data_IF_589241590378
#
_entry.id   IF_589241590378
#
_cell.length_a   1.000
_cell.length_b   1.000
_cell.length_c   1.000
_cell.angle_alpha   90.00
_cell.angle_beta   90.00
_cell.angle_gamma   90.00
#
_symmetry.space_group_name_H-M   'P 1'
#
loop_
_entity.id
_entity.type
_entity.pdbx_description
1 polymer ?
#
# COMPACT_ATOMS: atom_id res chain seq x y z
N UNK A 1 17.32 6.66 -28.99
CA UNK A 1 17.65 6.36 -27.64
C UNK A 1 16.67 5.24 -27.19
N UNK A 2 17.33 4.29 -26.81
CA UNK A 2 17.10 2.52 -26.54
C UNK A 2 15.88 2.40 -25.50
N UNK A 3 15.07 1.43 -25.29
CA UNK A 3 14.46 1.20 -23.89
C UNK A 3 14.96 1.26 -22.90
N UNK A 4 16.36 0.42 -22.71
CA UNK A 4 16.87 0.61 -21.23
C UNK A 4 17.45 1.99 -20.61
N UNK A 5 17.50 2.87 -21.59
CA UNK A 5 18.07 4.09 -21.00
C UNK A 5 16.66 4.98 -20.61
N UNK A 6 15.72 4.79 -21.01
CA UNK A 6 14.48 5.42 -20.69
C UNK A 6 13.94 4.68 -19.26
N UNK A 7 13.79 3.22 -19.05
CA UNK A 7 13.24 2.72 -18.06
C UNK A 7 14.15 3.22 -16.68
N UNK A 8 15.72 3.28 -16.55
CA UNK A 8 16.74 4.00 -15.97
C UNK A 8 16.35 5.51 -15.38
N UNK A 9 15.67 6.43 -16.27
CA UNK A 9 15.32 7.49 -16.20
C UNK A 9 14.10 7.72 -15.21
N UNK A 10 13.33 6.97 -15.52
CA UNK A 10 12.08 6.67 -14.95
C UNK A 10 12.19 6.51 -13.61
N UNK A 11 12.82 5.39 -13.38
CA UNK A 11 12.90 5.13 -11.83
C UNK A 11 13.92 6.27 -11.45
N UNK A 12 15.16 6.70 -11.72
CA UNK A 12 15.88 7.70 -10.84
C UNK A 12 14.84 9.01 -10.46
N UNK A 13 14.27 9.84 -12.14
CA UNK A 13 13.31 10.56 -11.44
C UNK A 13 12.23 10.71 -10.34
N UNK A 14 11.68 9.17 -10.11
CA UNK A 14 11.00 9.04 -9.02
C UNK A 14 11.54 8.91 -7.59
N UNK A 15 12.93 8.57 -7.83
CA UNK A 15 14.09 8.29 -6.27
C UNK A 15 14.12 10.22 -6.37
N UNK A 16 14.50 10.47 -7.13
CA UNK A 16 15.07 12.56 -7.17
C UNK A 16 13.80 12.96 -6.37
N UNK A 17 12.52 12.68 -6.75
CA UNK A 17 11.24 12.95 -5.99
C UNK A 17 10.69 12.78 -4.97
N UNK A 18 11.47 11.41 -4.75
CA UNK A 18 10.71 10.63 -3.25
C UNK A 18 11.78 11.03 -2.25
N UNK A 19 12.97 11.40 -2.19
CA UNK A 19 13.71 11.79 -1.60
C UNK A 19 13.79 13.57 -1.16
N UNK A 20 13.07 14.00 -2.71
CA UNK A 20 12.73 15.44 -2.21
C UNK A 20 12.10 15.53 -1.45
N UNK A 21 11.51 17.28 -0.82
CA UNK A 21 10.84 17.73 0.35
C UNK A 21 9.63 17.97 0.17
N UNK A 22 8.30 17.07 1.02
CA UNK A 22 6.95 16.82 0.29
C UNK A 22 6.90 18.47 0.03
N UNK A 23 5.92 18.76 -0.61
CA UNK A 23 5.23 20.31 -1.21
C UNK A 23 4.12 19.76 -0.33
N UNK A 24 3.82 21.21 0.21
CA UNK A 24 3.10 21.63 1.39
C UNK A 24 1.31 21.16 0.84
N UNK A 25 1.40 21.44 0.02
CA UNK A 25 -0.19 20.99 -0.49
C UNK A 25 -0.49 19.64 -0.82
N UNK A 26 -0.81 18.87 -0.09
CA UNK A 26 -1.37 17.23 -0.35
C UNK A 26 -1.65 17.18 -1.49
N UNK A 27 -2.58 18.17 -2.61
CA UNK A 27 -3.14 17.70 -3.90
C UNK A 27 -2.40 17.67 -4.63
N UNK A 28 -1.18 18.95 -4.35
CA UNK A 28 -0.12 18.84 -5.36
C UNK A 28 0.64 17.85 -5.62
N UNK A 29 1.51 17.09 -3.81
CA UNK A 29 1.83 15.76 -3.76
C UNK A 29 1.58 14.53 -4.28
N UNK A 30 -0.04 14.65 -3.81
CA UNK A 30 -0.81 13.73 -4.36
C UNK A 30 -0.57 13.56 -5.86
N UNK A 31 -0.87 14.59 -6.62
CA UNK A 31 -0.43 14.49 -8.07
C UNK A 31 0.86 13.39 -8.64
N UNK A 32 2.15 14.52 -7.89
CA UNK A 32 2.99 13.87 -8.25
C UNK A 32 3.63 12.44 -7.92
N UNK A 33 3.22 11.99 -6.61
CA UNK A 33 2.59 10.30 -6.37
C UNK A 33 1.91 9.53 -7.32
N UNK A 34 0.80 10.11 -7.96
CA UNK A 34 0.30 9.59 -8.85
C UNK A 34 1.46 9.61 -10.48
N UNK A 35 2.11 10.64 -10.60
CA UNK A 35 3.14 10.46 -11.82
C UNK A 35 4.09 9.26 -11.44
N UNK A 36 4.98 9.05 -10.22
CA UNK A 36 5.98 8.39 -10.31
C UNK A 36 4.95 7.29 -9.88
N UNK A 37 4.32 6.75 -8.94
CA UNK A 37 3.66 5.52 -8.97
C UNK A 37 4.00 4.37 -9.95
N UNK A 38 3.19 4.51 -11.33
CA UNK A 38 3.94 3.60 -12.18
C UNK A 38 5.41 2.68 -12.22
N UNK A 39 6.00 3.79 -11.65
CA UNK A 39 7.70 3.34 -12.28
C UNK A 39 7.86 2.18 -11.33
N UNK A 40 7.17 1.80 -10.17
CA UNK A 40 6.93 0.84 -9.22
C UNK A 40 6.82 -0.55 -10.11
N UNK A 41 6.05 -0.58 -11.28
CA UNK A 41 5.47 -1.99 -12.28
C UNK A 41 6.48 -2.04 -13.25
N UNK A 42 7.14 -1.50 -13.17
CA UNK A 42 8.45 -1.85 -14.16
C UNK A 42 9.23 -2.93 -13.78
N UNK A 43 9.34 -3.99 -15.10
CA UNK A 43 9.99 -5.20 -15.28
C UNK A 43 11.76 -5.71 -15.36
N UNK A 44 12.20 -4.34 -15.56
CA UNK A 44 13.52 -3.82 -15.74
C UNK A 44 14.91 -3.66 -14.18
N UNK A 45 13.22 -3.70 -12.94
CA UNK A 45 13.88 -3.31 -12.24
C UNK A 45 14.11 -4.51 -11.02
N UNK A 46 15.42 -4.20 -10.40
CA UNK A 46 15.45 -5.40 -9.84
C UNK A 46 14.44 -5.80 -8.38
N UNK A 47 14.54 -7.20 -7.81
CA UNK A 47 13.61 -6.84 -6.45
C UNK A 47 14.13 -5.93 -5.64
N UNK A 48 15.32 -5.74 -4.93
CA UNK A 48 15.50 -5.23 -4.23
C UNK A 48 15.49 -3.02 -4.80
N UNK A 49 15.59 -3.07 -5.85
CA UNK A 49 15.37 -1.92 -6.11
C UNK A 49 13.28 -1.23 -6.15
N UNK A 50 13.18 -2.67 -6.56
CA UNK A 50 11.16 -2.10 -6.53
C UNK A 50 10.46 -2.24 -5.18
N UNK A 51 11.67 -2.82 -4.26
CA UNK A 51 11.46 -2.67 -2.69
C UNK A 51 11.68 -1.59 -2.32
N UNK A 52 12.75 -0.49 -2.64
CA UNK A 52 13.16 0.34 -2.28
C UNK A 52 12.67 1.53 -2.71
N UNK A 53 12.17 1.24 -3.64
CA UNK A 53 11.24 2.39 -4.35
C UNK A 53 9.49 2.12 -3.53
N UNK A 54 8.78 1.20 -3.58
CA UNK A 54 8.05 0.72 -3.18
C UNK A 54 7.74 1.43 -1.30
N UNK A 55 8.93 0.74 -0.65
CA UNK A 55 9.21 1.42 0.70
C UNK A 55 8.94 2.78 0.89
N UNK A 56 9.46 3.83 0.10
CA UNK A 56 9.60 5.53 -0.18
C UNK A 56 8.03 5.60 -0.67
N UNK A 57 7.92 5.28 -1.74
CA UNK A 57 6.20 5.87 -2.25
C UNK A 57 4.73 5.09 -1.12
N UNK A 58 5.40 4.14 -0.19
CA UNK A 58 4.42 3.70 1.04
C UNK A 58 4.55 5.37 1.75
N UNK A 59 5.85 5.36 2.47
CA UNK A 59 5.53 6.71 2.94
C UNK A 59 5.25 7.87 2.74
N UNK A 60 5.57 8.18 1.48
CA UNK A 60 4.84 9.34 1.06
C UNK A 60 3.78 9.62 0.98
N UNK A 61 2.71 8.16 0.53
CA UNK A 61 1.41 7.79 0.35
C UNK A 61 0.78 8.28 1.83
N UNK A 62 1.45 7.80 3.04
CA UNK A 62 0.82 7.96 3.94
C UNK A 62 1.02 9.35 4.59
N UNK A 63 2.15 10.05 4.54
CA UNK A 63 2.59 11.58 4.66
C UNK A 63 1.05 12.35 4.27
N UNK A 64 1.12 12.13 2.77
CA UNK A 64 -0.40 12.71 2.08
C UNK A 64 -1.45 12.25 3.17
N UNK A 65 -1.35 11.27 3.26
CA UNK A 65 -3.14 11.00 4.15
C UNK A 65 -2.63 11.40 5.39
N UNK A 66 -2.08 11.91 5.85
CA UNK A 66 -1.96 12.61 7.09
C UNK A 66 -2.19 14.36 7.27
N UNK A 67 -1.47 14.30 6.36
CA UNK A 67 -1.91 15.57 5.55
C UNK A 67 -3.41 16.19 5.18
N UNK A 68 -3.53 15.71 4.23
CA UNK A 68 -4.99 15.70 3.93
C UNK A 68 -6.08 15.20 5.05
N UNK A 69 -5.98 14.04 5.36
CA UNK A 69 -7.48 14.25 6.61
C UNK A 69 -7.65 14.94 7.26
N UNK A 70 -7.03 16.15 7.96
CA UNK A 70 -7.43 17.42 8.58
C UNK A 70 -8.96 17.87 7.54
N UNK A 71 -8.36 18.09 6.09
CA UNK A 71 -9.49 18.75 5.16
C UNK A 71 -10.77 17.38 5.06
N UNK A 72 -10.67 16.16 5.40
CA UNK A 72 -11.61 15.49 5.29
C UNK A 72 -12.48 15.81 6.86
N UNK A 73 -11.59 15.86 7.96
CA UNK A 73 -12.48 16.25 9.33
C UNK A 73 -13.34 17.86 8.95
N UNK A 74 -12.94 18.49 8.98
CA UNK A 74 -13.22 20.09 9.11
C UNK A 74 -14.63 20.14 7.84
N UNK A 75 -14.09 19.66 6.63
CA UNK A 75 -15.21 19.64 5.94
C UNK A 75 -16.76 19.76 6.49
N UNK A 76 -17.82 20.84 5.82
CA UNK A 76 -19.20 20.53 6.20
C UNK A 76 -19.44 19.39 4.76
N UNK A 77 -20.43 18.30 5.74
CA UNK A 77 -21.33 17.45 4.64
C UNK A 77 -22.70 18.29 4.26
N UNK A 78 -22.73 17.70 2.58
CA UNK A 78 -22.20 16.73 1.59
C UNK A 78 -20.49 17.92 1.51
N UNK A 79 -19.65 16.40 1.12
CA UNK A 79 -18.38 16.88 0.54
C UNK A 79 -18.33 18.14 -0.97
N UNK A 80 -17.51 18.91 -0.65
CA UNK A 80 -17.09 19.60 -2.36
C UNK A 80 -16.84 18.68 -3.15
N UNK A 81 -17.35 18.97 -4.13
CA UNK A 81 -16.66 17.90 -4.96
C UNK A 81 -15.01 17.50 -5.80
N UNK A 82 -14.40 19.11 -5.14
CA UNK A 82 -13.37 18.49 -5.11
C UNK A 82 -12.59 18.16 -4.59
N UNK A 83 -13.00 18.26 -3.10
CA UNK A 83 -12.62 17.08 -2.15
C UNK A 83 -12.36 15.87 -2.00
N UNK A 84 -13.81 15.34 -2.51
CA UNK A 84 -14.39 13.95 -2.88
C UNK A 84 -13.60 13.32 -3.71
N UNK A 85 -12.92 13.82 -4.75
CA UNK A 85 -12.05 13.67 -6.22
C UNK A 85 -10.79 13.50 -5.38
N UNK A 86 -10.71 14.04 -4.35
CA UNK A 86 -9.04 14.21 -4.47
C UNK A 86 -9.06 13.11 -3.71
N UNK A 87 -10.20 13.20 -2.58
CA UNK A 87 -9.96 11.50 -1.84
C UNK A 87 -10.08 10.09 -2.15
N UNK A 88 -10.47 10.53 -3.85
CA UNK A 88 -11.15 9.01 -4.12
C UNK A 88 -9.66 9.10 -4.99
N UNK A 89 -9.16 9.86 -5.46
CA UNK A 89 -7.61 9.81 -6.24
C UNK A 89 -6.45 9.37 -5.48
N UNK A 90 -6.48 9.51 -3.98
CA UNK A 90 -5.79 9.46 -2.97
C UNK A 90 -6.15 7.60 -2.71
N UNK A 91 -7.48 7.42 -2.26
CA UNK A 91 -7.73 6.04 -2.00
C UNK A 91 -6.86 4.84 -3.19
N UNK A 92 -7.70 5.69 -4.42
CA UNK A 92 -6.95 4.81 -6.03
C UNK A 92 -5.16 4.53 -5.72
N UNK A 93 -4.77 5.57 -5.22
CA UNK A 93 -3.11 5.54 -5.30
C UNK A 93 -2.62 4.52 -4.42
N UNK A 94 -3.23 4.75 -3.47
CA UNK A 94 -2.84 3.65 -1.80
C UNK A 94 -2.74 2.22 -2.43
N UNK A 95 -4.00 1.97 -3.05
CA UNK A 95 -4.19 0.47 -3.85
C UNK A 95 -3.78 0.08 -4.64
N UNK A 96 -3.48 0.89 -5.67
CA UNK A 96 -2.34 0.95 -6.71
C UNK A 96 -0.74 0.87 -6.51
N UNK A 97 -0.37 1.52 -5.57
CA UNK A 97 0.93 0.91 -4.03
C UNK A 97 0.53 -0.09 -3.65
N UNK A 98 -0.51 -0.48 -2.69
CA UNK A 98 -0.61 -1.95 -2.17
C UNK A 98 -0.76 -3.01 -3.38
N UNK A 99 -1.28 -2.75 -4.14
CA UNK A 99 -1.13 -4.04 -5.93
C UNK A 99 0.57 -4.32 -5.98
N UNK A 100 0.95 -3.44 -6.15
CA UNK A 100 2.63 -3.43 -6.51
C UNK A 100 3.28 -4.65 -4.99
N UNK A 101 3.06 -4.30 -4.23
CA UNK A 101 3.44 -5.21 -3.03
C UNK A 101 3.16 -6.76 -3.22
N UNK A 102 1.27 -6.28 -3.42
CA UNK A 102 1.00 -7.96 -3.71
C UNK A 102 1.90 -8.98 -5.01
N UNK A 103 1.99 -7.90 -5.84
CA UNK A 103 3.10 -8.72 -7.19
C UNK A 103 4.13 -8.59 -6.91
N UNK A 104 4.56 -7.87 -6.07
CA UNK A 104 6.41 -8.65 -5.37
C UNK A 104 5.96 -9.60 -4.47
N UNK A 105 5.15 -9.57 -3.60
CA UNK A 105 5.49 -10.70 -2.61
C UNK A 105 4.70 -12.23 -3.46
N UNK A 106 3.90 -12.10 -4.64
CA UNK A 106 4.12 -13.07 -5.72
C UNK A 106 4.95 -13.83 -6.46
N UNK A 107 5.57 -12.53 -6.45
CA UNK A 107 6.94 -13.45 -7.43
C UNK A 107 8.16 -13.87 -6.36
N UNK A 108 7.96 -13.62 -4.96
CA UNK A 108 9.07 -13.84 -4.22
C UNK A 108 8.62 -15.49 -3.64
N UNK A 109 7.34 -15.35 -3.41
CA UNK A 109 6.58 -16.79 -3.38
C UNK A 109 6.91 -17.53 -4.53
N UNK A 110 6.79 -17.22 -5.41
CA UNK A 110 7.38 -18.52 -6.72
C UNK A 110 8.72 -18.89 -6.74
N UNK A 111 9.61 -18.10 -6.23
CA UNK A 111 11.10 -18.41 -6.13
C UNK A 111 11.40 -18.97 -5.10
N UNK A 112 10.46 -19.70 -4.01
CA UNK A 112 10.71 -21.02 -3.13
C UNK A 112 11.24 -20.86 -2.13
N UNK A 113 11.88 -19.91 -1.75
CA UNK A 113 13.01 -19.46 -1.00
C UNK A 113 12.51 -19.60 0.52
N UNK A 114 12.20 -20.67 1.15
CA UNK A 114 11.53 -21.22 2.88
C UNK A 114 12.27 -20.17 3.79
N UNK A 115 13.47 -19.28 2.93
CA UNK A 115 14.52 -18.48 3.82
C UNK A 115 13.58 -17.00 3.80
N UNK A 116 12.89 -16.96 2.95
CA UNK A 116 12.14 -15.25 2.87
C UNK A 116 10.94 -15.40 3.60
N UNK A 117 9.98 -16.12 4.74
CA UNK A 117 8.58 -16.18 5.12
C UNK A 117 8.49 -14.81 5.50
N UNK A 118 9.72 -14.40 6.40
CA UNK A 118 9.36 -12.86 7.26
C UNK A 118 9.45 -11.59 6.46
N UNK A 119 9.89 -12.12 4.91
CA UNK A 119 9.53 -10.95 4.02
C UNK A 119 8.27 -10.55 3.60
N UNK A 120 7.98 -11.79 3.18
CA UNK A 120 6.46 -11.77 2.87
C UNK A 120 5.77 -11.53 3.84
N UNK A 121 5.64 -11.44 4.96
CA UNK A 121 4.76 -10.97 6.17
C UNK A 121 4.91 -9.98 5.97
N UNK A 122 6.04 -9.11 6.31
CA UNK A 122 6.48 -7.72 6.34
C UNK A 122 6.08 -7.02 4.94
N UNK A 123 6.08 -7.86 3.16
CA UNK A 123 5.28 -7.26 2.32
C UNK A 123 4.06 -7.40 2.14
N UNK A 124 3.67 -7.92 2.87
CA UNK A 124 1.49 -8.39 3.02
C UNK A 124 1.26 -6.92 4.12
N UNK A 125 2.08 -7.32 5.40
CA UNK A 125 1.33 -6.18 6.63
C UNK A 125 1.88 -4.70 5.62
N UNK A 126 2.36 -3.95 4.86
CA UNK A 126 2.73 -3.44 4.10
C UNK A 126 1.81 -2.85 3.56
N UNK A 127 1.13 -4.09 2.81
CA UNK A 127 0.38 -3.52 1.72
C UNK A 127 -1.05 -3.61 2.18
N UNK A 128 -1.41 -4.49 3.32
CA UNK A 128 -2.79 -4.44 4.31
C UNK A 128 -2.61 -2.89 4.67
N UNK A 129 -1.64 -2.19 5.45
CA UNK A 129 -1.51 -1.29 6.16
C UNK A 129 -2.44 0.10 5.30
N UNK A 130 -1.46 0.11 3.47
CA UNK A 130 -2.65 0.64 2.63
C UNK A 130 -3.51 0.61 2.15
N UNK A 131 -3.88 -0.39 2.82
CA UNK A 131 -5.89 -0.73 2.08
C UNK A 131 -6.54 -0.20 3.63
N UNK A 132 -5.97 -0.59 4.32
CA UNK A 132 -6.82 -0.30 5.72
C UNK A 132 -6.37 1.56 5.82
N UNK A 133 -5.61 2.31 5.69
CA UNK A 133 -5.80 3.51 5.14
C UNK A 133 -6.68 4.07 4.38
N UNK A 134 -6.81 3.49 3.34
CA UNK A 134 -7.41 3.41 1.84
C UNK A 134 -9.03 3.56 2.45
N UNK A 135 -9.42 2.07 3.27
CA UNK A 135 -10.77 2.33 3.83
C UNK A 135 -10.71 3.48 5.32
N UNK A 136 -10.58 3.53 5.77
CA UNK A 136 -10.20 5.20 6.82
C UNK A 136 -10.56 6.23 5.63
N UNK A 137 -9.94 6.60 5.17
CA UNK A 137 -10.51 7.45 3.84
C UNK A 137 -11.16 7.41 3.16
N UNK A 138 -12.03 6.12 2.78
CA UNK A 138 -13.20 6.19 1.86
C UNK A 138 -14.15 6.38 2.91
N UNK A 139 -14.66 5.85 4.00
CA UNK A 139 -14.99 5.95 5.73
C UNK A 139 -15.59 7.34 5.71
N UNK A 140 -14.43 8.42 5.17
CA UNK A 140 -14.28 9.34 6.16
C UNK A 140 -14.79 10.70 4.55
N UNK A 141 -14.85 10.03 3.24
CA UNK A 141 -14.92 10.51 1.62
C UNK A 141 -16.68 10.47 1.82
N UNK A 142 -17.42 9.35 2.72
CA UNK A 142 -18.86 8.89 2.45
C UNK A 142 -18.55 8.14 1.34
N UNK A 143 -17.77 7.74 0.55
CA UNK A 143 -17.23 6.79 -0.37
C UNK A 143 -17.89 5.23 -0.49
N UNK A 144 -18.19 4.93 -1.24
CA UNK A 144 -18.75 3.19 -1.41
C UNK A 144 -17.42 2.62 -1.40
N UNK A 145 -16.50 1.05 -0.93
CA UNK A 145 -15.80 0.70 -0.90
C UNK A 145 -15.39 0.33 -1.77
N UNK A 146 -14.26 0.40 -2.50
CA UNK A 146 -13.92 0.09 -4.13
C UNK A 146 -13.46 -1.02 -4.14
N UNK A 147 -13.74 -1.62 -5.52
CA UNK A 147 -14.27 -3.01 -5.97
C UNK A 147 -13.27 -3.84 -5.30
N UNK A 148 -13.57 -5.01 -4.98
CA UNK A 148 -12.44 -6.27 -4.70
C UNK A 148 -11.43 -5.98 -3.94
N UNK A 149 -11.89 -4.40 -2.92
CA UNK A 149 -11.04 -4.39 -1.87
C UNK A 149 -10.36 -5.21 -0.31
N UNK A 150 -11.54 -5.99 -0.06
CA UNK A 150 -11.45 -6.85 0.61
C UNK A 150 -10.82 -8.40 0.15
N UNK A 151 -11.26 -9.36 -1.15
CA UNK A 151 -10.17 -9.95 -2.12
C UNK A 151 -8.67 -9.60 -1.98
N UNK A 152 -8.34 -8.04 -2.83
CA UNK A 152 -7.62 -7.60 -2.12
C UNK A 152 -6.94 -8.17 -1.04
N UNK A 153 -7.31 -7.72 0.30
CA UNK A 153 -6.47 -7.69 1.75
C UNK A 153 -6.74 -9.15 1.75
N UNK A 154 -7.43 -10.31 1.60
CA UNK A 154 -7.64 -11.35 1.56
C UNK A 154 -6.63 -12.17 0.88
N UNK A 155 -5.88 -11.80 -0.37
CA UNK A 155 -5.18 -12.50 -0.91
C UNK A 155 -3.73 -12.22 -0.37
N UNK A 156 -3.36 -11.04 0.04
CA UNK A 156 -2.07 -10.72 0.82
C UNK A 156 -2.07 -11.01 2.69
N UNK A 157 -3.46 -11.75 2.91
CA UNK A 157 -3.52 -11.94 4.36
C UNK A 157 -2.85 -13.41 4.22
N UNK A 158 -3.65 -13.94 2.85
CA UNK A 158 -3.18 -15.68 2.42
C UNK A 158 -1.58 -15.80 2.19
N UNK A 159 -1.04 -14.62 1.23
CA UNK A 159 0.62 -14.54 1.25
C UNK A 159 1.19 -14.63 2.17
N UNK A 160 0.93 -13.96 3.47
CA UNK A 160 1.62 -13.82 4.64
C UNK A 160 2.22 -15.13 5.32
N UNK A 161 1.05 -16.19 4.97
CA UNK A 161 1.42 -17.39 5.18
C UNK A 161 0.46 -17.84 7.12
N UNK A 162 -0.44 -17.09 7.07
CA UNK A 162 -1.26 -16.87 7.92
C UNK A 162 -2.53 -18.24 7.83
N UNK A 163 -2.53 -19.19 6.65
CA UNK A 163 -3.42 -20.05 6.34
C UNK A 163 -2.50 -21.74 7.13
N UNK A 164 -1.40 -21.20 7.34
CA UNK A 164 -0.64 -22.77 8.03
C UNK A 164 -0.64 -22.37 9.65
N UNK A 165 -0.78 -21.09 10.22
CA UNK A 165 -0.78 -21.04 11.52
C UNK A 165 -2.37 -20.88 12.07
N UNK A 166 -3.48 -20.67 11.26
CA UNK A 166 -4.58 -21.53 11.02
C UNK A 166 -4.57 -22.83 11.42
N UNK A 167 -4.09 -23.60 10.28
CA UNK A 167 -4.16 -24.88 10.50
C UNK A 167 -3.05 -26.03 11.86
N UNK A 168 -1.97 -25.05 11.82
CA UNK A 168 -1.39 -25.86 13.06
C UNK A 168 -1.48 -25.33 14.66
N UNK A 169 -2.90 -24.34 14.20
CA UNK A 169 -3.92 -23.84 15.60
C UNK A 169 -4.66 -25.34 16.02
N UNK A 170 -4.30 -26.01 15.44
CA UNK A 170 -5.56 -27.26 15.79
C UNK A 170 -4.98 -27.54 17.18
N UNK A 171 -3.28 -27.29 17.95
CA UNK A 171 -2.62 -27.60 18.66
C UNK A 171 -2.78 -26.53 19.65
N UNK A 172 -2.90 -25.44 19.30
CA UNK A 172 -3.03 -24.50 20.39
C UNK A 172 -4.52 -23.75 21.10
N UNK A 173 -5.37 -24.34 20.83
CA UNK A 173 -6.82 -24.02 21.26
C UNK A 173 -6.63 -24.03 23.20
N UNK A 174 -5.88 -24.48 23.16
CA UNK A 174 -5.12 -24.61 24.73
C UNK A 174 -5.10 -23.52 25.88
N UNK A 175 -4.47 -22.31 24.58
CA UNK A 175 -3.93 -21.08 25.06
C UNK A 175 -4.97 -19.97 24.86
N UNK A 176 -5.81 -20.00 23.83
CA UNK A 176 -6.61 -19.08 23.40
C UNK A 176 -8.08 -18.50 24.28
N UNK A 177 -8.34 -19.72 24.86
CA UNK A 177 -9.10 -19.90 25.99
C UNK A 177 -8.83 -19.23 27.26
N UNK A 178 -7.57 -18.82 27.26
CA UNK A 178 -7.19 -18.50 28.56
C UNK A 178 -6.63 -16.99 28.31
N UNK A 179 -7.09 -16.47 27.59
CA UNK A 179 -7.25 -14.74 27.39
C UNK A 179 -8.38 -14.20 27.18
N UNK A 180 -9.43 -15.06 26.64
CA UNK A 180 -10.48 -14.26 26.92
C UNK A 180 -11.06 -14.33 28.16
N UNK A 181 -10.40 -14.22 29.47
CA UNK A 181 -11.07 -14.71 30.46
C UNK A 181 -11.01 -12.88 31.11
N UNK A 182 -9.89 -12.54 30.66
CA UNK A 182 -9.39 -10.74 31.53
C UNK A 182 -9.72 -9.66 30.51
N UNK A 183 -11.06 -9.44 30.40
CA UNK A 183 -11.53 -7.94 30.11
C UNK A 183 -13.12 -7.70 30.43
#
# INVERSE_FOLDING_TARGET
>A
MSEPDQLSATHEAALTWLNGEPDDDPVADLAALRHHEPAAGDSALTVAQREELLALLRVRAKDICGRFRPRLLTASLPLSREIHRTAMALIDSLLAISEHYRVLAAELQRRWLWARRQELVDLSAQALELIGEACILGNMAGAVVPFGLWQHAHVLWLAAGMREQLAGGAGADAGMAALCVQY
#
